data_IF_000948940457
#
_entry.id   IF_000948940457
#
_cell.length_a   1.000
_cell.length_b   1.000
_cell.length_c   1.000
_cell.angle_alpha   90.00
_cell.angle_beta   90.00
_cell.angle_gamma   90.00
#
_symmetry.space_group_name_H-M   'P 1'
#
loop_
_entity.id
_entity.type
_entity.pdbx_description
1 polymer ?
#
# COMPACT_ATOMS: atom_id res chain seq x y z
N UNK A 1 16.90 -3.33 -12.02
CA UNK A 1 16.81 -2.53 -10.85
C UNK A 1 14.77 -3.09 -10.60
N UNK A 2 14.83 -2.84 -9.33
CA UNK A 2 13.06 -4.19 -9.02
C UNK A 2 12.37 -2.36 -8.86
N UNK A 3 11.16 -2.56 -9.86
CA UNK A 3 10.01 -1.01 -9.66
C UNK A 3 8.94 -1.25 -8.61
N UNK A 4 9.25 -0.59 -7.37
CA UNK A 4 8.84 -0.67 -6.13
C UNK A 4 7.57 0.84 -5.99
N UNK A 5 6.42 0.39 -5.91
CA UNK A 5 5.35 1.35 -6.26
C UNK A 5 4.90 1.50 -4.67
N UNK A 6 4.54 2.20 -3.58
CA UNK A 6 3.95 3.14 -2.97
C UNK A 6 2.52 3.73 -2.92
N UNK A 7 1.60 3.28 -2.05
CA UNK A 7 0.23 3.61 -3.18
C UNK A 7 -0.36 4.94 -2.53
N UNK A 8 -0.65 5.61 -2.99
CA UNK A 8 -1.16 6.63 -2.65
C UNK A 8 -2.50 6.54 -2.58
N UNK A 9 -3.88 6.45 -1.69
CA UNK A 9 -4.66 6.40 -1.23
C UNK A 9 -5.12 7.65 -0.67
N UNK A 10 -4.68 8.85 -0.19
CA UNK A 10 -4.60 9.62 0.38
C UNK A 10 -4.27 9.63 1.66
N UNK A 11 -3.87 8.65 2.30
CA UNK A 11 -3.54 8.05 3.72
C UNK A 11 -1.94 8.08 3.89
N UNK A 12 -1.31 7.88 4.95
CA UNK A 12 -0.27 7.67 5.26
C UNK A 12 0.85 8.23 5.41
N UNK A 13 2.10 8.07 6.07
CA UNK A 13 3.50 8.93 5.75
C UNK A 13 3.75 8.66 4.88
N UNK A 14 3.87 9.13 3.28
CA UNK A 14 3.95 8.59 1.82
C UNK A 14 5.75 9.18 2.04
N UNK A 15 5.92 10.50 2.45
CA UNK A 15 7.41 10.94 2.14
C UNK A 15 8.18 10.13 3.07
N UNK A 16 8.13 9.78 3.93
CA UNK A 16 8.79 9.10 5.27
C UNK A 16 9.31 8.11 4.59
N UNK A 17 8.32 7.23 3.89
CA UNK A 17 8.34 6.07 3.99
C UNK A 17 9.38 5.68 2.19
N UNK A 18 8.97 6.38 1.57
CA UNK A 18 10.17 7.05 -0.03
C UNK A 18 11.28 7.49 0.78
N UNK A 19 10.97 8.08 1.54
CA UNK A 19 13.06 8.66 1.95
C UNK A 19 13.60 7.40 2.76
N UNK A 20 12.61 6.28 3.20
CA UNK A 20 13.72 5.27 3.93
C UNK A 20 14.15 4.46 2.74
N UNK A 21 13.09 4.16 1.96
CA UNK A 21 13.75 3.45 0.77
C UNK A 21 14.56 4.16 -0.14
N UNK A 22 14.61 5.31 -0.25
CA UNK A 22 15.72 5.89 -0.55
C UNK A 22 17.36 6.14 0.36
N UNK A 23 16.98 6.00 1.34
CA UNK A 23 18.30 5.82 2.04
C UNK A 23 18.48 3.97 1.97
N UNK A 24 17.74 3.26 1.61
CA UNK A 24 18.77 2.01 1.66
C UNK A 24 18.94 1.57 -0.31
N UNK A 25 18.92 3.15 -0.77
CA UNK A 25 19.32 3.04 -2.35
C UNK A 25 17.94 2.44 -3.34
N UNK A 26 16.94 2.50 -2.97
CA UNK A 26 15.67 2.23 -3.85
C UNK A 26 15.70 3.39 -4.15
N UNK A 27 14.59 3.25 -5.46
CA UNK A 27 14.15 4.94 -5.88
C UNK A 27 12.47 4.04 -5.96
N UNK A 28 11.69 3.94 -4.87
CA UNK A 28 10.47 4.07 -5.01
C UNK A 28 9.41 4.87 -6.09
N UNK A 29 8.17 4.48 -6.38
CA UNK A 29 7.40 5.45 -7.17
C UNK A 29 5.93 5.96 -6.25
N UNK A 30 5.67 6.99 -5.73
CA UNK A 30 4.41 7.09 -5.37
C UNK A 30 3.15 7.45 -6.06
N UNK A 31 2.14 6.47 -5.95
CA UNK A 31 0.95 6.02 -7.56
C UNK A 31 -0.02 6.00 -7.01
N UNK A 32 -1.30 6.56 -7.05
CA UNK A 32 -2.48 6.01 -7.15
C UNK A 32 -2.99 5.81 -8.02
N UNK A 33 -2.50 5.70 -9.53
CA UNK A 33 -2.64 4.94 -10.51
C UNK A 33 -2.70 3.70 -11.09
N UNK A 34 -3.96 2.52 -11.24
CA UNK A 34 -4.20 1.10 -11.07
C UNK A 34 -2.78 0.43 -12.28
N UNK A 35 -2.67 1.44 -13.59
CA UNK A 35 -1.50 1.06 -14.34
C UNK A 35 0.06 0.69 -13.91
N UNK A 36 0.58 1.94 -12.67
CA UNK A 36 1.23 2.04 -11.94
C UNK A 36 1.77 1.51 -11.14
N UNK A 37 0.57 0.74 -10.84
CA UNK A 37 0.76 -0.05 -9.24
C UNK A 37 0.80 -2.05 -10.15
N UNK A 38 0.40 -2.40 -11.05
CA UNK A 38 0.23 -3.23 -11.65
C UNK A 38 1.24 -3.19 -12.48
N UNK A 39 2.52 -2.62 -13.21
CA UNK A 39 3.31 -2.59 -13.30
C UNK A 39 4.69 -2.52 -12.62
N UNK A 40 4.31 -2.30 -11.17
CA UNK A 40 5.42 -2.79 -10.13
C UNK A 40 5.62 -4.37 -9.92
N UNK A 41 7.27 -4.39 -9.57
CA UNK A 41 7.89 -5.68 -8.96
C UNK A 41 7.22 -5.50 -7.51
N UNK A 42 7.14 -4.92 -6.93
CA UNK A 42 6.20 -4.66 -5.57
C UNK A 42 6.13 -3.76 -5.10
N UNK A 43 4.82 -4.09 -3.89
CA UNK A 43 4.17 -2.65 -3.39
C UNK A 43 4.18 -2.36 -2.20
N UNK A 44 4.17 -0.84 -1.54
CA UNK A 44 3.64 -1.21 -0.47
C UNK A 44 2.62 0.12 -0.21
N UNK A 45 1.76 -0.74 0.96
CA UNK A 45 0.69 0.30 1.24
C UNK A 45 0.80 0.51 2.67
N UNK A 46 1.48 1.59 2.93
CA UNK A 46 1.23 2.45 4.20
C UNK A 46 0.03 3.26 4.66
N UNK A 47 -0.39 2.93 5.87
CA UNK A 47 -1.08 3.39 6.87
C UNK A 47 -1.11 4.19 7.94
N UNK A 48 -1.80 5.29 8.28
CA UNK A 48 -1.66 5.49 9.23
C UNK A 48 -3.23 6.52 9.79
N UNK A 49 -3.79 6.63 11.07
CA UNK A 49 -4.84 7.09 11.48
C UNK A 49 -6.26 6.45 11.18
N UNK A 50 -7.60 6.56 11.32
CA UNK A 50 -8.53 5.36 11.49
C UNK A 50 -8.85 4.54 10.42
N UNK A 51 -9.43 3.55 10.67
CA UNK A 51 -9.86 2.28 10.02
C UNK A 51 -10.48 2.28 9.16
N UNK A 52 -11.44 3.14 9.41
CA UNK A 52 -12.64 3.15 8.58
C UNK A 52 -12.68 4.30 7.62
N UNK A 53 -11.80 5.29 7.52
CA UNK A 53 -11.54 6.44 6.54
C UNK A 53 -10.07 5.98 5.34
N UNK A 54 -9.21 4.93 6.31
CA UNK A 54 -9.14 3.96 5.39
C UNK A 54 -9.35 3.07 4.39
N UNK A 55 -10.67 2.16 4.80
CA UNK A 55 -11.70 1.84 3.91
C UNK A 55 -12.13 2.29 2.82
N UNK A 56 -12.75 3.48 2.81
CA UNK A 56 -13.43 4.65 1.89
C UNK A 56 -12.00 4.99 0.90
N UNK A 57 -11.13 5.43 1.92
CA UNK A 57 -10.10 5.58 0.41
C UNK A 57 -9.52 4.92 -0.70
N UNK A 58 -9.47 3.95 0.12
CA UNK A 58 -8.51 2.87 -0.78
C UNK A 58 -9.68 1.81 -1.58
N UNK A 59 -10.87 2.17 -1.17
CA UNK A 59 -12.12 1.64 -2.48
C UNK A 59 -11.89 1.59 -3.35
N UNK A 60 -11.34 2.59 -4.36
CA UNK A 60 -11.06 2.72 -6.16
C UNK A 60 -9.86 2.10 -6.44
N UNK A 61 -9.17 1.52 -5.32
CA UNK A 61 -8.07 0.70 -5.41
C UNK A 61 -7.95 -0.65 -5.20
N UNK A 62 -8.81 -0.99 -4.57
CA UNK A 62 -9.00 -2.25 -3.68
C UNK A 62 -8.64 -3.48 -4.77
N UNK A 63 -9.88 -3.42 -5.77
CA UNK A 63 -9.48 -4.51 -6.88
C UNK A 63 -7.92 -4.56 -7.08
N UNK A 64 -8.12 -3.45 -8.00
CA UNK A 64 -5.98 -3.18 -8.17
C UNK A 64 -5.07 -3.98 -7.57
N UNK A 65 -5.31 -3.67 -6.14
CA UNK A 65 -4.14 -4.59 -5.01
C UNK A 65 -4.64 -6.14 -4.93
N UNK A 66 -5.69 -6.32 -5.21
CA UNK A 66 -6.30 -7.50 -5.24
C UNK A 66 -5.36 -8.44 -6.19
N UNK A 67 -5.65 -7.82 -7.79
CA UNK A 67 -5.50 -8.20 -8.56
C UNK A 67 -4.20 -8.54 -8.64
N UNK A 68 -2.62 -7.47 -7.82
CA UNK A 68 -1.77 -7.17 -7.66
C UNK A 68 -1.24 -8.15 -6.68
N UNK A 69 -1.86 -9.12 -5.57
CA UNK A 69 -1.43 -10.28 -4.85
C UNK A 69 -1.96 -11.62 -5.25
N UNK A 70 -3.31 -11.14 -5.99
CA UNK A 70 -3.46 -12.72 -7.24
C UNK A 70 -2.22 -13.05 -8.10
N UNK A 71 -1.28 -12.04 -8.77
CA UNK A 71 -0.21 -12.10 -9.72
C UNK A 71 0.97 -12.75 -8.54
N UNK A 72 1.11 -13.20 -7.34
CA UNK A 72 1.63 -13.63 -6.48
C UNK A 72 2.83 -12.67 -6.45
N UNK A 73 2.85 -11.28 -6.36
CA UNK A 73 3.75 -10.13 -6.33
C UNK A 73 4.17 -10.08 -4.96
N UNK A 74 5.12 -9.57 -4.25
CA UNK A 74 5.23 -8.95 -2.98
C UNK A 74 4.86 -7.45 -2.61
N UNK A 75 4.10 -7.62 -1.29
CA UNK A 75 3.46 -6.91 -1.04
C UNK A 75 3.60 -6.67 0.60
N UNK A 76 4.17 -5.13 1.13
CA UNK A 76 4.21 -4.85 2.24
C UNK A 76 3.39 -3.77 2.81
N UNK A 77 2.61 -3.96 3.57
CA UNK A 77 1.65 -3.26 4.25
C UNK A 77 2.56 -2.49 5.95
N UNK A 78 2.37 -1.60 5.94
CA UNK A 78 2.35 -0.88 7.23
C UNK A 78 1.83 -0.30 8.08
N UNK A 79 1.54 -0.50 9.38
CA UNK A 79 0.62 -0.48 10.32
C UNK A 79 -0.98 -0.44 9.55
N UNK A 80 -1.88 0.38 9.74
CA UNK A 80 -3.26 -0.25 9.10
C UNK A 80 -3.22 -0.06 7.83
N UNK A 81 -2.17 -0.29 7.05
CA UNK A 81 -2.12 -0.50 5.70
C UNK A 81 -1.95 -1.98 5.28
N UNK A 82 -1.44 -2.95 6.42
CA UNK A 82 -1.49 -3.99 6.85
C UNK A 82 -3.04 -4.45 7.06
N UNK A 83 -3.84 -3.89 7.85
CA UNK A 83 -5.00 -4.68 8.08
C UNK A 83 -6.10 -3.97 6.96
N UNK A 84 -5.65 -3.31 5.89
CA UNK A 84 -6.23 -3.29 4.66
C UNK A 84 -6.36 -4.68 3.79
N UNK A 85 -4.95 -5.65 3.78
CA UNK A 85 -5.27 -6.47 3.06
C UNK A 85 -4.96 -8.13 3.69
N UNK A 86 -5.66 -7.91 5.17
CA UNK A 86 -6.29 -8.74 6.04
C UNK A 86 -7.52 -9.26 5.63
N UNK A 87 -7.81 -10.33 5.58
CA UNK A 87 -9.23 -11.00 5.66
C UNK A 87 -10.38 -11.00 6.81
N UNK A 88 -9.60 -10.21 8.23
CA UNK A 88 -10.56 -10.21 9.60
C UNK A 88 -9.31 -9.25 10.22
N UNK A 89 -9.85 -8.39 11.55
CA UNK A 89 -9.47 -7.40 12.39
C UNK A 89 -9.76 -8.13 13.53
N UNK A 90 -8.84 -7.89 14.75
CA UNK A 90 -9.68 -7.89 16.04
C UNK A 90 -9.86 -6.44 16.20
N UNK A 91 -9.08 -5.34 15.41
CA UNK A 91 -8.70 -4.29 16.39
C UNK A 91 -10.10 -3.08 16.53
N UNK A 92 -10.68 -3.00 17.66
CA UNK A 92 -11.85 -2.28 17.79
C UNK A 92 -13.33 -3.40 18.55
N UNK A 93 -12.55 -4.27 19.09
CA UNK A 93 -13.29 -5.60 20.07
C UNK A 93 -14.12 -6.07 19.30
N UNK A 94 -14.47 -7.26 19.01
CA UNK A 94 -15.09 -8.20 19.33
C UNK A 94 -14.75 -9.46 20.21
#
# INVERSE_FOLDING_TARGET
MKKITIIDYGLGNLRSVKKGLEFVGSHPKISSKPCEIINSDGLILPGVGAFSDAMNNIQSLRSTINDFIDMGRPVLGICLGQQLIMTCSEEGGD
#
